data_IF_535166644897
#
_entry.id   IF_535166644897
#
_cell.length_a   1.000
_cell.length_b   1.000
_cell.length_c   1.000
_cell.angle_alpha   90.00
_cell.angle_beta   90.00
_cell.angle_gamma   90.00
#
_symmetry.space_group_name_H-M   'P 1'
#
loop_
_entity.id
_entity.type
_entity.pdbx_description
1 polymer ?
#
# COMPACT_ATOMS: atom_id res chain seq x y z
N UNK A 1 -14.46 10.78 11.48
CA UNK A 1 -15.37 10.10 10.80
C UNK A 1 -15.17 8.76 11.10
N UNK A 2 -16.17 7.90 11.18
CA UNK A 2 -16.38 6.24 11.00
C UNK A 2 -15.62 5.70 9.49
N UNK A 3 -14.63 5.00 9.55
CA UNK A 3 -14.33 4.20 8.14
C UNK A 3 -15.43 3.29 7.75
N UNK A 4 -16.29 3.59 7.14
CA UNK A 4 -17.83 2.99 7.05
C UNK A 4 -17.14 1.79 5.42
N UNK A 5 -16.20 1.65 5.38
CA UNK A 5 -15.81 0.64 3.93
C UNK A 5 -15.35 -0.36 5.21
N UNK A 6 -14.40 -0.21 5.64
CA UNK A 6 -14.39 -1.21 7.00
C UNK A 6 -15.15 -1.66 8.07
N UNK A 7 -16.00 -0.68 8.12
CA UNK A 7 -17.24 -1.26 8.59
C UNK A 7 -18.10 -2.35 8.30
N UNK A 8 -18.15 -2.09 7.09
CA UNK A 8 -18.72 -2.76 6.21
C UNK A 8 -17.79 -4.39 5.34
N UNK A 9 -16.89 -4.08 5.68
CA UNK A 9 -16.29 -5.16 5.50
C UNK A 9 -16.21 -6.22 6.49
N UNK A 10 -15.84 -5.28 7.80
CA UNK A 10 -15.59 -6.26 8.80
C UNK A 10 -17.17 -7.27 9.15
N UNK A 11 -18.28 -6.11 9.10
CA UNK A 11 -19.76 -7.05 9.44
C UNK A 11 -20.41 -7.73 8.42
N UNK A 12 -20.04 -7.30 7.26
CA UNK A 12 -20.69 -8.22 6.44
C UNK A 12 -20.15 -8.66 5.00
N UNK A 13 -19.22 -7.80 4.51
CA UNK A 13 -18.12 -8.69 3.41
C UNK A 13 -17.39 -9.61 3.55
N UNK A 14 -17.04 -9.86 5.05
CA UNK A 14 -16.08 -10.90 5.28
C UNK A 14 -16.87 -12.12 5.48
N UNK A 15 -18.43 -11.90 5.78
CA UNK A 15 -19.05 -13.39 6.59
C UNK A 15 -19.64 -13.80 5.55
N UNK A 16 -20.43 -12.75 4.23
CA UNK A 16 -21.24 -13.30 3.28
C UNK A 16 -21.41 -13.06 2.17
N UNK A 17 -19.66 -12.27 1.64
CA UNK A 17 -19.65 -12.43 0.25
C UNK A 17 -19.13 -13.79 -0.36
N UNK A 18 -19.17 -14.05 -1.50
CA UNK A 18 -18.21 -15.05 -2.18
C UNK A 18 -16.59 -14.50 -2.37
N UNK A 19 -15.41 -15.67 -1.71
CA UNK A 19 -14.50 -15.31 -1.80
C UNK A 19 -13.49 -16.88 -2.42
N UNK A 20 -12.21 -16.16 -3.27
CA UNK A 20 -11.26 -16.57 -3.18
C UNK A 20 -10.33 -16.24 -2.59
N UNK A 21 -9.33 -17.36 -2.23
CA UNK A 21 -7.94 -17.36 -1.11
C UNK A 21 -6.48 -18.17 -1.66
N UNK A 22 -5.61 -17.70 -1.85
CA UNK A 22 -4.87 -18.67 -1.52
C UNK A 22 -3.73 -18.65 -0.12
N UNK A 23 -2.92 -19.58 -0.34
CA UNK A 23 -2.15 -19.21 1.18
C UNK A 23 -0.35 -19.27 0.13
N UNK A 24 0.56 -18.81 0.67
CA UNK A 24 2.01 -19.07 0.39
C UNK A 24 2.81 -18.52 1.47
N UNK A 25 4.22 -20.17 1.65
CA UNK A 25 4.64 -20.06 2.42
C UNK A 25 5.87 -18.58 2.54
N UNK A 26 6.03 -18.19 3.46
CA UNK A 26 7.77 -17.23 4.24
C UNK A 26 8.62 -17.80 3.05
N UNK A 27 8.96 -18.80 3.34
CA UNK A 27 10.63 -19.29 2.71
C UNK A 27 10.56 -19.04 1.39
N UNK A 28 11.71 -18.30 0.98
CA UNK A 28 13.38 -18.10 1.63
C UNK A 28 13.32 -16.76 2.21
N UNK A 29 11.79 -15.97 2.42
CA UNK A 29 11.88 -14.99 2.90
C UNK A 29 11.21 -14.65 4.15
N UNK A 30 11.25 -13.43 5.13
CA UNK A 30 10.59 -13.06 6.50
C UNK A 30 9.09 -12.86 6.00
N UNK A 31 8.14 -12.68 7.42
CA UNK A 31 7.12 -12.38 6.99
C UNK A 31 6.91 -11.30 6.32
N UNK A 32 7.70 -9.88 7.07
CA UNK A 32 7.73 -8.51 6.60
C UNK A 32 7.96 -8.67 5.17
N UNK A 33 8.78 -9.33 4.25
CA UNK A 33 9.75 -9.23 3.17
C UNK A 33 8.40 -9.69 2.26
N UNK A 34 7.97 -10.93 2.68
CA UNK A 34 6.64 -11.46 1.74
C UNK A 34 5.40 -10.63 1.80
N UNK A 35 5.11 -9.74 2.89
CA UNK A 35 4.06 -9.25 3.32
C UNK A 35 3.65 -7.87 2.04
N UNK A 36 5.12 -7.24 2.46
CA UNK A 36 5.10 -5.73 1.11
C UNK A 36 5.21 -5.91 0.12
N UNK A 37 6.10 -7.30 -0.75
CA UNK A 37 5.68 -7.83 -2.00
C UNK A 37 4.45 -8.00 -2.35
N UNK A 38 3.92 -8.66 -1.16
CA UNK A 38 2.50 -9.29 -1.71
C UNK A 38 1.40 -7.89 -2.09
N UNK A 39 1.88 -6.69 -0.95
CA UNK A 39 0.87 -5.10 -0.88
C UNK A 39 0.76 -5.12 -2.15
N UNK A 40 2.56 -4.50 -2.41
CA UNK A 40 2.97 -4.06 -4.28
C UNK A 40 2.10 -4.89 -5.23
N UNK A 41 2.14 -6.31 -4.68
CA UNK A 41 1.73 -6.89 -6.00
C UNK A 41 0.37 -6.25 -6.64
N UNK A 42 -0.30 -6.41 -5.13
CA UNK A 42 -2.26 -6.12 -5.52
C UNK A 42 -1.94 -5.05 -5.82
N UNK A 43 -1.36 -4.00 -5.40
CA UNK A 43 -1.80 -2.54 -5.07
C UNK A 43 -2.05 -1.92 -6.39
N UNK A 44 -2.79 -1.10 -6.82
CA UNK A 44 -2.95 -0.22 -8.05
C UNK A 44 -3.79 0.92 -7.84
N UNK A 45 -3.24 1.98 -8.66
CA UNK A 45 -3.57 3.19 -8.83
C UNK A 45 -5.46 3.75 -8.67
N UNK A 46 -6.17 2.66 -9.02
CA UNK A 46 -7.30 1.93 -8.80
C UNK A 46 -7.81 1.16 -7.19
N UNK A 47 -6.59 1.27 -6.46
CA UNK A 47 -7.48 0.62 -5.11
C UNK A 47 -7.04 1.54 -3.83
N UNK A 48 -8.05 1.72 -3.29
CA UNK A 48 -7.46 2.42 -2.07
C UNK A 48 -7.41 1.48 -0.81
N UNK A 49 -6.53 1.81 0.11
CA UNK A 49 -5.83 1.08 1.29
C UNK A 49 -6.71 1.80 2.31
N UNK A 50 -7.74 0.87 2.87
CA UNK A 50 -8.79 1.35 3.76
C UNK A 50 -8.67 0.71 5.19
N UNK A 51 -7.61 -0.13 5.43
CA UNK A 51 -7.22 -0.65 6.63
C UNK A 51 -5.23 -1.30 6.44
N UNK A 52 -4.48 -0.88 7.64
CA UNK A 52 -3.18 -1.57 7.66
C UNK A 52 -2.72 -1.33 8.92
N UNK A 53 -2.41 -2.30 9.39
CA UNK A 53 -1.39 -2.89 10.78
C UNK A 53 -0.29 -3.74 10.20
N UNK A 54 0.52 -3.10 11.17
CA UNK A 54 1.87 -3.51 10.84
C UNK A 54 2.58 -4.67 12.34
N UNK A 55 3.14 -5.63 12.22
CA UNK A 55 3.62 -6.20 13.06
C UNK A 55 4.37 -5.55 13.71
N UNK A 56 4.88 -5.77 15.15
CA UNK A 56 6.24 -4.77 15.40
C UNK A 56 7.44 -5.36 15.42
N UNK A 57 7.66 -6.57 14.94
CA UNK A 57 8.48 -7.42 14.63
C UNK A 57 8.50 -7.88 13.21
N UNK A 58 9.23 -8.07 12.26
CA UNK A 58 9.70 -8.19 11.01
C UNK A 58 9.79 -9.62 10.81
N UNK A 59 9.64 -10.44 11.86
CA UNK A 59 9.79 -11.97 11.91
C UNK A 59 8.79 -12.40 12.04
N UNK A 60 7.30 -12.01 12.76
CA UNK A 60 6.55 -12.35 13.44
C UNK A 60 5.50 -12.15 12.47
N UNK A 61 4.22 -12.27 12.35
CA UNK A 61 2.68 -12.56 12.09
C UNK A 61 2.27 -11.70 12.53
N UNK A 62 0.98 -10.87 12.29
CA UNK A 62 -0.09 -9.86 12.62
C UNK A 62 -0.29 -9.00 12.18
N UNK A 63 1.00 -8.44 10.73
CA UNK A 63 0.59 -7.49 9.56
C UNK A 63 -0.70 -8.00 8.93
N UNK A 64 -1.58 -7.15 8.57
CA UNK A 64 -2.91 -7.47 8.17
C UNK A 64 -3.25 -5.62 7.39
N UNK A 65 -3.50 -6.31 6.54
CA UNK A 65 -4.06 -4.69 5.36
C UNK A 65 -5.12 -5.17 4.65
N UNK A 66 -6.03 -3.96 4.23
CA UNK A 66 -7.16 -4.31 3.31
C UNK A 66 -7.42 -3.60 2.29
N UNK A 67 -7.70 -3.99 1.49
CA UNK A 67 -7.82 -2.98 -0.09
C UNK A 67 -8.87 -3.19 -0.69
N UNK A 68 -9.73 -2.03 -0.98
CA UNK A 68 -10.88 -1.78 -1.59
C UNK A 68 -10.85 -1.36 -3.08
N UNK A 69 -11.22 -2.13 -4.36
CA UNK A 69 -11.03 -1.78 -5.37
C UNK A 69 -12.08 -0.93 -6.31
N UNK A 70 -11.80 0.04 -7.31
CA UNK A 70 -12.86 0.47 -7.92
C UNK A 70 -13.52 -0.31 -8.58
N UNK A 71 -13.49 -1.39 -8.84
CA UNK A 71 -14.85 -2.37 -9.51
C UNK A 71 -15.50 -3.08 -7.68
N UNK A 72 -15.50 -2.73 -6.65
CA UNK A 72 -16.08 -3.07 -5.56
C UNK A 72 -15.56 -4.37 -4.87
N UNK A 73 -14.20 -4.25 -5.19
CA UNK A 73 -14.44 -5.80 -4.59
C UNK A 73 -13.03 -5.19 -3.05
N UNK A 74 -12.79 -6.60 -2.68
CA UNK A 74 -11.72 -6.29 -1.37
C UNK A 74 -11.20 -7.40 -1.58
N UNK A 75 -9.58 -6.75 -1.16
CA UNK A 75 -8.37 -7.52 -0.75
C UNK A 75 -7.57 -7.92 0.39
N UNK A 76 -7.70 -8.75 0.83
CA UNK A 76 -7.25 -8.91 2.34
C UNK A 76 -5.51 -9.74 2.20
N UNK A 77 -5.01 -8.87 3.04
CA UNK A 77 -3.57 -9.95 3.13
C UNK A 77 -3.51 -10.38 4.38
N UNK A 78 -3.06 -11.06 4.92
CA UNK A 78 -2.91 -11.56 5.94
C UNK A 78 -1.43 -12.01 6.02
N UNK A 79 -0.68 -12.02 7.14
CA UNK A 79 0.45 -12.22 7.53
C UNK A 79 0.33 -13.37 8.98
N UNK A 80 -0.12 -14.84 8.55
CA UNK A 80 -0.21 -15.36 9.80
C UNK A 80 1.13 -16.45 9.95
N UNK A 81 1.30 -17.38 11.13
CA UNK A 81 1.94 -18.27 11.17
C UNK A 81 2.78 -19.24 9.93
N UNK A 82 4.20 -18.69 10.11
CA UNK A 82 4.70 -19.50 8.51
C UNK A 82 4.28 -19.29 7.13
N UNK A 83 3.00 -18.81 6.75
CA UNK A 83 2.79 -18.21 6.05
C UNK A 83 1.88 -16.64 5.40
N UNK A 84 1.87 -16.81 4.46
CA UNK A 84 0.52 -15.56 3.68
C UNK A 84 -0.55 -15.49 3.50
N UNK A 85 -1.30 -15.20 3.54
CA UNK A 85 -2.49 -15.27 3.05
C UNK A 85 -3.35 -14.57 2.27
N UNK A 86 -3.64 -14.67 0.96
CA UNK A 86 -4.52 -13.41 0.45
C UNK A 86 -5.60 -14.16 -0.04
N UNK A 87 -7.24 -12.89 0.69
CA UNK A 87 -8.34 -13.21 0.20
C UNK A 87 -9.08 -12.05 -0.43
N UNK A 88 -9.31 -12.57 -1.94
CA UNK A 88 -10.74 -11.81 -2.25
C UNK A 88 -11.75 -12.23 -2.26
N UNK A 89 -12.84 -10.86 -1.43
CA UNK A 89 -13.63 -10.88 -1.83
C UNK A 89 -14.64 -10.50 -3.06
N UNK A 90 -15.73 -10.74 -3.32
CA UNK A 90 -16.76 -10.52 -4.51
C UNK A 90 -17.77 -10.53 -4.45
N UNK A 91 -18.96 -9.81 -5.00
CA UNK A 91 -20.20 -9.96 -5.23
C UNK A 91 -20.51 -11.29 -5.64
N UNK A 92 -21.74 -11.86 -5.87
CA UNK A 92 -22.44 -13.14 -5.92
C UNK A 92 -21.91 -12.90 -7.47
N UNK A 93 -22.54 -12.11 -8.61
CA UNK A 93 -22.11 -12.32 -9.94
C UNK A 93 -21.01 -11.91 -10.61
N UNK A 94 -20.07 -11.55 -9.46
CA UNK A 94 -18.36 -11.50 -10.12
C UNK A 94 -17.36 -12.52 -9.48
N UNK A 95 -16.43 -12.37 -10.12
CA UNK A 95 -15.26 -13.60 -10.10
C UNK A 95 -13.97 -13.24 -9.27
N UNK A 96 -13.40 -13.56 -8.45
CA UNK A 96 -11.80 -13.80 -7.91
C UNK A 96 -10.80 -13.91 -9.01
N UNK A 97 -10.94 -14.79 -10.23
CA UNK A 97 -10.50 -15.49 -10.32
C UNK A 97 -8.63 -14.89 -11.14
N UNK A 98 -8.47 -13.33 -10.83
CA UNK A 98 -7.37 -12.31 -11.24
C UNK A 98 -6.59 -12.85 -10.04
N UNK A 99 -7.33 -13.03 -8.69
CA UNK A 99 -6.31 -13.49 -7.77
C UNK A 99 -5.86 -14.79 -7.87
N UNK A 100 -6.21 -16.01 -8.40
CA UNK A 100 -5.42 -17.19 -8.58
C UNK A 100 -4.54 -16.92 -10.21
N UNK A 101 -5.24 -16.38 -11.08
CA UNK A 101 -4.52 -16.55 -12.44
C UNK A 101 -3.44 -15.56 -12.65
N UNK A 102 -3.42 -14.36 -11.78
CA UNK A 102 -2.74 -12.91 -12.32
C UNK A 102 -1.57 -12.59 -11.45
N UNK A 103 -2.85 -12.17 -9.93
CA UNK A 103 -1.84 -11.94 -8.50
C UNK A 103 -1.14 -13.12 -7.80
N UNK A 104 -1.35 -14.52 -7.99
CA UNK A 104 -0.59 -15.55 -7.68
C UNK A 104 0.71 -15.48 -8.06
N UNK A 105 0.53 -16.05 -9.46
CA UNK A 105 1.76 -16.29 -10.44
C UNK A 105 2.85 -15.19 -10.06
N UNK A 106 2.19 -14.10 -10.36
CA UNK A 106 3.02 -12.61 -10.40
C UNK A 106 3.72 -12.62 -9.29
N UNK A 107 3.44 -13.05 -7.35
CA UNK A 107 3.52 -13.07 -6.60
C UNK A 107 4.82 -13.84 -5.71
N UNK A 108 4.71 -15.07 -7.05
CA UNK A 108 5.29 -16.27 -6.53
C UNK A 108 7.00 -16.25 -7.58
N UNK A 109 6.49 -15.60 -8.33
CA UNK A 109 7.98 -15.01 -9.60
C UNK A 109 8.39 -13.91 -9.00
N UNK A 110 7.48 -12.79 -7.99
CA UNK A 110 8.32 -11.47 -7.51
C UNK A 110 9.84 -12.00 -6.24
N UNK A 111 8.93 -13.14 -5.00
CA UNK A 111 9.25 -14.06 -4.51
C UNK A 111 10.72 -14.27 -4.82
N UNK A 112 10.23 -15.09 -5.39
CA UNK A 112 11.89 -15.74 -6.34
C UNK A 112 12.64 -14.89 -6.61
N UNK A 113 12.71 -13.56 -7.59
CA UNK A 113 13.37 -12.58 -7.76
C UNK A 113 13.62 -11.62 -6.62
N UNK A 114 12.82 -11.43 -5.71
CA UNK A 114 13.31 -11.01 -4.45
C UNK A 114 14.53 -11.61 -3.70
N UNK A 115 14.01 -12.45 -3.91
CA UNK A 115 14.93 -13.72 -2.95
C UNK A 115 16.46 -13.40 -3.56
N UNK A 116 16.77 -13.84 -5.12
CA UNK A 116 17.96 -13.70 -5.39
C UNK A 116 18.47 -12.47 -5.56
N UNK A 117 17.77 -11.21 -5.37
CA UNK A 117 18.87 -9.97 -5.13
C UNK A 117 19.46 -9.92 -3.94
N UNK A 118 20.70 -8.96 -4.30
CA UNK A 118 21.47 -8.55 -2.90
C UNK A 118 20.68 -7.85 -1.89
N UNK A 119 20.96 -8.28 -0.92
CA UNK A 119 20.22 -7.06 0.83
C UNK A 119 20.23 -5.72 0.22
N UNK A 120 21.35 -4.81 -0.39
CA UNK A 120 21.37 -3.98 -0.38
C UNK A 120 20.34 -3.11 -1.69
N UNK A 121 19.84 -4.06 -2.31
CA UNK A 121 18.78 -3.34 -3.50
C UNK A 121 17.69 -3.85 -2.77
N UNK A 122 17.16 -5.18 -2.39
CA UNK A 122 16.38 -6.14 -1.50
C UNK A 122 15.83 -4.11 -0.47
N UNK A 123 16.95 -3.93 0.62
CA UNK A 123 16.21 -2.87 1.47
C UNK A 123 15.68 -1.56 0.77
N UNK A 124 16.71 -1.55 -0.35
CA UNK A 124 15.90 0.04 -1.40
C UNK A 124 14.60 -0.47 -1.82
N UNK A 125 14.29 -1.64 -2.30
CA UNK A 125 12.63 -1.74 -2.67
C UNK A 125 11.84 -1.90 -1.76
N UNK A 126 12.33 -2.62 -0.14
CA UNK A 126 11.26 -2.48 0.97
C UNK A 126 10.87 -1.18 1.04
N UNK A 127 12.22 -0.24 0.82
CA UNK A 127 11.89 1.07 1.46
C UNK A 127 11.01 2.24 0.35
N UNK A 128 11.20 2.04 -1.09
CA UNK A 128 9.90 2.05 -1.74
C UNK A 128 8.70 2.17 -1.58
N UNK A 129 8.34 0.28 -1.69
CA UNK A 129 6.91 0.02 -1.04
C UNK A 129 6.35 1.10 0.18
N UNK A 130 7.48 0.79 1.07
CA UNK A 130 7.41 1.97 2.40
C UNK A 130 6.68 3.19 1.64
N UNK A 131 7.24 3.77 0.61
CA UNK A 131 6.65 5.29 0.07
C UNK A 131 5.21 4.84 -0.30
N UNK A 132 5.28 3.78 -1.12
CA UNK A 132 3.94 3.56 -1.77
C UNK A 132 2.56 3.33 -0.80
N UNK A 133 2.96 2.77 0.42
CA UNK A 133 2.29 2.49 1.33
C UNK A 133 1.38 3.53 2.48
N UNK A 134 3.24 4.22 2.68
CA UNK A 134 2.74 6.04 3.15
C UNK A 134 1.47 7.14 2.18
N UNK A 135 1.99 6.76 0.83
CA UNK A 135 0.96 7.73 0.23
C UNK A 135 -0.55 6.97 0.24
N UNK A 136 -0.36 6.10 0.24
CA UNK A 136 -2.07 5.12 0.74
C UNK A 136 -2.41 5.35 2.14
N UNK A 137 -1.69 5.55 2.91
CA UNK A 137 -2.56 5.77 4.39
C UNK A 137 -2.59 7.32 4.31
N UNK A 138 -1.67 8.19 3.93
CA UNK A 138 -2.25 9.60 3.51
C UNK A 138 -3.63 9.65 2.72
N UNK A 139 -3.82 9.35 1.26
CA UNK A 139 -5.07 9.01 0.78
C UNK A 139 -6.16 8.52 1.98
N UNK A 140 -6.01 7.79 2.55
CA UNK A 140 -7.05 7.07 3.20
C UNK A 140 -7.36 7.97 4.41
N UNK A 141 -6.53 8.76 5.67
CA UNK A 141 -6.97 9.91 6.26
C UNK A 141 -7.63 11.02 5.90
N UNK A 142 -7.05 11.40 4.63
CA UNK A 142 -7.66 12.47 3.96
C UNK A 142 -9.27 12.36 3.31
N UNK A 143 -9.16 11.15 3.21
CA UNK A 143 -10.77 10.85 2.73
C UNK A 143 -11.64 9.84 4.39
N UNK A 144 -10.63 10.04 5.36
CA UNK A 144 -11.84 9.74 6.02
C UNK A 144 -11.78 11.21 7.49
N UNK A 145 -11.56 12.25 6.74
CA UNK A 145 -11.54 13.53 7.43
C UNK A 145 -10.85 13.54 9.13
N UNK A 146 -9.62 12.66 8.90
CA UNK A 146 -9.03 12.68 9.66
C UNK A 146 -8.24 14.13 10.18
N UNK A 147 -7.62 14.50 11.47
CA UNK A 147 -6.80 15.18 11.61
C UNK A 147 -5.11 15.90 10.55
N UNK A 148 -5.09 17.08 10.39
CA UNK A 148 -4.02 17.79 9.99
C UNK A 148 -2.61 17.19 9.87
N UNK A 149 -2.54 17.06 11.35
CA UNK A 149 -1.16 15.77 11.72
C UNK A 149 -0.91 14.61 11.52
N UNK A 150 -1.70 14.03 11.15
CA UNK A 150 -1.86 12.52 10.48
C UNK A 150 -1.92 12.49 9.53
N UNK A 151 -2.12 13.73 8.25
CA UNK A 151 -1.98 13.56 6.92
C UNK A 151 -0.50 14.12 6.96
N UNK A 152 0.00 15.18 7.51
CA UNK A 152 1.38 16.00 7.92
C UNK A 152 2.62 14.81 7.54
N UNK A 153 2.19 13.84 9.09
CA UNK A 153 3.21 13.17 9.03
C UNK A 153 3.16 11.77 8.61
N UNK A 154 1.95 11.31 7.78
CA UNK A 154 2.09 10.46 5.84
C UNK A 154 2.66 11.08 5.23
N UNK A 155 2.91 12.36 5.02
CA UNK A 155 3.24 12.74 3.64
C UNK A 155 5.07 12.86 3.87
N UNK A 156 5.43 13.22 5.26
CA UNK A 156 6.83 13.52 5.66
C UNK A 156 7.39 12.39 5.73
N UNK A 157 6.92 11.20 6.22
CA UNK A 157 7.16 9.85 6.18
C UNK A 157 7.33 9.16 4.58
N UNK A 158 6.59 9.54 3.63
CA UNK A 158 6.91 9.12 2.42
C UNK A 158 8.15 9.59 1.66
N UNK A 159 7.85 11.24 1.86
CA UNK A 159 9.25 11.67 1.53
C UNK A 159 10.72 11.94 1.96
N UNK A 160 10.42 11.68 3.28
CA UNK A 160 11.82 11.10 4.31
C UNK A 160 12.30 9.83 3.34
N UNK A 161 11.10 8.96 3.51
CA UNK A 161 11.52 7.51 3.22
C UNK A 161 12.01 7.42 1.26
N UNK A 162 11.61 8.40 0.63
CA UNK A 162 12.19 8.36 -0.34
C UNK A 162 13.38 9.35 -0.90
N UNK A 163 13.27 9.92 0.17
CA UNK A 163 14.65 10.72 0.05
C UNK A 163 16.10 10.40 0.15
N UNK A 164 16.34 9.06 1.23
CA UNK A 164 17.51 8.46 1.28
C UNK A 164 17.74 6.90 0.59
N UNK A 165 16.65 7.41 -0.62
CA UNK A 165 16.82 5.41 -1.42
C UNK A 165 17.34 5.87 -2.66
N UNK A 166 18.71 5.43 -2.86
CA UNK A 166 19.69 5.86 -3.98
C UNK A 166 19.03 5.43 -5.38
N UNK A 167 17.98 4.10 -5.86
CA UNK A 167 17.63 4.01 -6.79
C UNK A 167 16.34 5.44 -6.75
N UNK A 168 15.97 5.39 -5.76
CA UNK A 168 14.61 6.42 -6.19
C UNK A 168 14.91 8.03 -6.29
N UNK A 169 16.17 8.25 -5.65
CA UNK A 169 16.43 9.54 -6.32
C UNK A 169 17.53 9.84 -7.86
N UNK A 170 18.04 8.34 -7.71
CA UNK A 170 18.39 8.14 -9.57
C UNK A 170 17.79 8.35 -10.64
N UNK A 171 16.32 8.00 -10.77
CA UNK A 171 15.36 7.47 -11.09
C UNK A 171 14.86 8.90 -11.69
N UNK A 172 14.16 8.84 -13.00
CA UNK A 172 13.84 9.78 -13.92
C UNK A 172 12.55 10.32 -13.05
N UNK A 173 12.19 11.80 -12.97
CA UNK A 173 11.07 12.44 -12.47
C UNK A 173 11.18 12.23 -10.70
N UNK A 174 12.45 11.51 -10.17
CA UNK A 174 12.26 11.89 -8.31
C UNK A 174 12.20 13.04 -8.38
N UNK A 175 12.98 14.25 -8.72
CA UNK A 175 13.27 15.47 -8.37
C UNK A 175 11.35 15.91 -8.39
N UNK A 176 10.74 15.60 -8.89
CA UNK A 176 9.37 15.90 -9.31
C UNK A 176 8.55 15.63 -7.95
N UNK A 177 8.59 14.60 -7.51
CA UNK A 177 7.87 13.82 -6.99
C UNK A 177 8.46 14.34 -5.22
N UNK A 178 9.47 14.75 -5.16
CA UNK A 178 9.98 15.28 -4.15
C UNK A 178 9.97 16.94 -3.82
N UNK A 179 9.51 16.95 -4.58
CA UNK A 179 8.67 18.54 -4.83
C UNK A 179 7.31 18.69 -4.81
N UNK A 180 6.59 17.95 -4.97
CA UNK A 180 5.29 17.57 -5.00
C UNK A 180 4.80 17.04 -3.55
N UNK A 181 5.63 16.72 -2.69
CA UNK A 181 5.32 16.04 -1.45
C UNK A 181 5.97 17.17 -0.55
N UNK A 182 7.04 18.21 -0.67
CA UNK A 182 7.58 19.27 0.05
C UNK A 182 6.33 20.04 -0.05
N UNK A 183 5.71 20.71 -1.13
CA UNK A 183 5.06 21.44 -1.12
C UNK A 183 3.81 21.19 -0.97
N UNK A 184 3.06 20.01 -0.55
CA UNK A 184 2.14 19.31 0.40
C UNK A 184 2.43 19.27 1.26
N UNK A 185 3.12 18.67 2.22
CA UNK A 185 3.77 19.05 3.63
C UNK A 185 3.66 20.24 4.22
N UNK A 186 4.46 21.45 3.37
CA UNK A 186 4.59 22.79 3.45
C UNK A 186 2.86 23.48 4.07
N UNK A 187 2.33 23.06 2.91
CA UNK A 187 0.27 23.35 2.67
C UNK A 187 0.04 23.05 4.32
N UNK A 188 0.07 21.78 4.49
CA UNK A 188 -0.24 20.82 5.77
C UNK A 188 -0.17 21.51 7.02
N UNK A 189 1.25 21.85 6.90
CA UNK A 189 1.93 22.43 8.04
C UNK A 189 1.21 23.61 8.55
N UNK A 190 0.91 24.52 7.42
CA UNK A 190 0.67 25.53 7.35
C UNK A 190 -1.16 25.59 8.46
N UNK A 191 -1.77 24.58 8.31
CA UNK A 191 -2.93 24.09 9.02
C UNK A 191 -2.89 24.13 10.30
N UNK A 192 -4.04 24.22 10.69
CA UNK A 192 -4.44 24.15 12.22
C UNK A 192 -4.14 22.52 12.40
N UNK A 193 -3.43 21.60 13.01
CA UNK A 193 -2.92 20.15 13.03
C UNK A 193 -4.11 19.72 13.87
N UNK A 194 -4.79 19.66 15.11
CA UNK A 194 -5.84 19.05 15.34
C UNK A 194 -6.89 19.50 15.09
N UNK A 195 -7.30 20.52 13.78
CA UNK A 195 -8.43 19.96 12.72
C UNK A 195 -8.37 19.27 12.07
N UNK A 196 -9.60 18.62 11.40
CA UNK A 196 -9.58 17.94 10.28
C UNK A 196 -9.30 18.42 9.13
N UNK A 197 -9.02 17.65 8.13
CA UNK A 197 -8.33 17.97 6.57
C UNK A 197 -9.53 18.69 5.93
N UNK A 198 -9.10 20.04 5.47
CA UNK A 198 -9.91 21.32 4.72
C UNK A 198 -10.33 20.26 3.52
N UNK A 199 -11.71 20.15 3.50
CA UNK A 199 -12.73 18.62 2.36
C UNK A 199 -11.98 19.90 0.95
N UNK A 200 -12.30 21.31 1.05
CA UNK A 200 -11.63 21.72 -0.46
C UNK A 200 -10.24 21.81 -1.11
N UNK A 201 -9.31 21.00 0.32
CA UNK A 201 -8.08 20.81 -0.75
C UNK A 201 -7.84 18.83 -0.99
N UNK A 202 -9.48 18.49 -0.09
CA UNK A 202 -9.23 16.94 -0.62
C UNK A 202 -8.77 16.58 -2.15
N UNK A 203 -9.96 17.10 -3.20
CA UNK A 203 -9.68 16.56 -4.32
C UNK A 203 -8.23 16.96 -5.21
N UNK A 204 -7.13 17.95 -4.85
CA UNK A 204 -5.89 18.44 -4.87
C UNK A 204 -4.65 17.10 -4.14
N UNK A 205 -4.98 17.29 -3.43
CA UNK A 205 -3.78 16.03 -2.85
C UNK A 205 -4.05 14.87 -3.16
N UNK A 206 -5.64 14.39 -3.40
CA UNK A 206 -5.89 12.82 -3.86
C UNK A 206 -4.93 12.77 -5.16
N UNK A 207 -5.41 13.89 -6.30
CA UNK A 207 -5.20 14.09 -7.79
C UNK A 207 -3.40 13.68 -7.50
N UNK A 208 -2.56 14.35 -6.73
CA UNK A 208 -0.84 14.19 -6.55
C UNK A 208 -0.63 12.76 -6.19
N UNK A 209 -0.88 12.26 -5.08
CA UNK A 209 -1.16 11.21 -4.72
C UNK A 209 -1.34 9.73 -5.40
N UNK A 210 -2.10 10.00 -6.00
CA UNK A 210 -2.46 9.18 -7.51
C UNK A 210 -0.94 8.89 -8.41
N UNK A 211 -0.87 10.31 -8.76
CA UNK A 211 0.43 10.60 -9.60
C UNK A 211 1.13 9.68 -9.32
N UNK A 212 2.03 10.42 -8.00
CA UNK A 212 3.18 9.99 -7.19
C UNK A 212 2.93 8.40 -7.15
N UNK A 213 1.74 7.75 -6.71
CA UNK A 213 1.50 6.26 -6.47
C UNK A 213 1.76 5.60 -7.67
N UNK A 214 1.44 6.34 -8.85
CA UNK A 214 1.56 5.44 -10.03
C UNK A 214 2.80 5.68 -10.97
N UNK A 215 3.70 6.13 -10.19
CA UNK A 215 5.18 6.34 -10.41
C UNK A 215 6.26 5.65 -9.30
N UNK A 216 5.70 5.90 -8.76
CA UNK A 216 6.40 4.54 -7.18
C UNK A 216 5.89 3.17 -7.73
N UNK A 217 4.85 2.74 -8.18
CA UNK A 217 4.55 1.51 -8.50
C UNK A 217 5.37 0.86 -9.71
N UNK A 218 5.77 1.75 -10.70
CA UNK A 218 6.34 1.38 -12.31
C UNK A 218 7.55 1.81 -11.67
N UNK A 219 8.44 2.29 -10.70
CA UNK A 219 9.27 2.42 -9.99
C UNK A 219 9.94 1.10 -9.50
N UNK A 220 8.92 0.12 -8.64
CA UNK A 220 9.34 -1.03 -8.23
C UNK A 220 8.89 -1.90 -8.94
N UNK A 221 8.25 -1.90 -9.75
CA UNK A 221 7.68 -2.77 -11.28
C UNK A 221 9.48 -2.78 -11.78
N UNK A 222 10.24 -2.03 -12.13
CA UNK A 222 11.33 -1.94 -13.25
C UNK A 222 11.95 -2.41 -12.15
N UNK A 223 12.49 -2.33 -10.96
CA UNK A 223 13.10 -2.69 -10.29
C UNK A 223 13.81 -3.76 -9.80
N UNK A 224 11.74 -4.81 -9.38
CA UNK A 224 11.63 -6.11 -8.76
C UNK A 224 11.93 -7.18 -10.16
N UNK A 225 10.99 -6.35 -10.88
CA UNK A 225 10.48 -7.45 -12.56
C UNK A 225 11.51 -7.57 -13.55
N UNK A 226 12.67 -6.93 -13.25
CA UNK A 226 13.70 -6.98 -14.05
C UNK A 226 15.25 -7.19 -13.49
#
# INVERSE_FOLDING_TARGET
MENRLLTQFNNVIRTQWSFTQFELSYEPLIPKQLFELAYHTINSVGMRNIFIKQSSDETKEGSHTIFYSNTKKFTSIEALENKLRLTKYFPEETTGDKLINEVKPKLEKRKLSFSSKKNELKTQILKIILVERKLDQCANFVMLNEINRKVYFAIGDARESAAVVPIFMEAEGSSLIQLALNKWMTNVQNLDQEKPFPDNLVPGLLKNLMQIKKWVLNLVDNVLDK
#
